data_IF_891024482085
#
_entry.id   IF_891024482085
#
_cell.length_a   1.000
_cell.length_b   1.000
_cell.length_c   1.000
_cell.angle_alpha   90.00
_cell.angle_beta   90.00
_cell.angle_gamma   90.00
#
_symmetry.space_group_name_H-M   'P 1'
#
loop_
_entity.id
_entity.type
_entity.pdbx_description
1 polymer ?
#
# COMPACT_ATOMS: atom_id res chain seq x y z
N UNK A 1 -9.03 -10.78 -8.27
CA UNK A 1 -9.01 -10.09 -6.40
C UNK A 1 -8.14 -8.89 -6.32
N UNK A 2 -7.77 -7.58 -6.24
CA UNK A 2 -6.91 -6.93 -5.85
C UNK A 2 -5.95 -6.94 -4.64
N UNK A 3 -4.55 -6.76 -5.50
CA UNK A 3 -3.34 -7.27 -4.14
C UNK A 3 -2.87 -6.02 -4.29
N UNK A 4 -2.42 -5.32 -2.66
CA UNK A 4 -2.01 -4.04 -2.29
C UNK A 4 -1.13 -4.59 -1.81
N UNK A 5 0.12 -4.04 -1.63
CA UNK A 5 1.53 -3.97 -0.65
C UNK A 5 1.57 -2.53 -0.42
N UNK A 6 1.60 -2.43 1.09
CA UNK A 6 2.09 -1.57 1.91
C UNK A 6 3.38 -1.73 2.61
N UNK A 7 4.49 -0.66 2.58
CA UNK A 7 5.66 -0.54 2.89
C UNK A 7 5.78 0.38 3.67
N UNK A 8 6.60 0.01 4.79
CA UNK A 8 7.07 1.45 6.01
C UNK A 8 8.30 0.78 6.44
N UNK A 9 8.56 1.30 7.10
CA UNK A 9 10.17 1.31 8.08
C UNK A 9 9.78 0.07 8.97
N UNK A 10 8.84 0.38 9.85
CA UNK A 10 8.88 -0.35 11.00
C UNK A 10 7.43 -1.72 11.07
N UNK A 11 6.63 -1.45 10.02
CA UNK A 11 5.54 -2.67 10.01
C UNK A 11 4.42 -2.55 11.20
N UNK A 12 4.94 -2.08 11.93
CA UNK A 12 3.16 -1.91 13.17
C UNK A 12 2.83 -1.20 12.67
N UNK A 13 3.09 -0.40 12.92
CA UNK A 13 1.90 0.95 12.21
C UNK A 13 1.17 0.25 11.10
N UNK A 14 2.07 -0.26 10.26
CA UNK A 14 0.98 -0.59 8.62
C UNK A 14 0.40 -1.50 8.83
N UNK A 15 0.49 -2.53 9.98
CA UNK A 15 -0.02 -3.63 10.35
C UNK A 15 -1.52 -3.05 10.51
N UNK A 16 -1.49 -1.93 11.36
CA UNK A 16 -3.01 -1.62 12.10
C UNK A 16 -3.68 -1.50 10.91
N UNK A 17 -3.45 -0.14 9.62
CA UNK A 17 -3.79 0.12 8.42
C UNK A 17 -4.43 -0.93 7.90
N UNK A 18 -3.66 -2.08 7.51
CA UNK A 18 -4.40 -3.46 7.09
C UNK A 18 -5.71 -3.66 7.50
N UNK A 19 -5.35 -3.62 8.81
CA UNK A 19 -6.48 -4.69 9.62
C UNK A 19 -7.80 -3.17 9.10
N UNK A 20 -7.69 -1.83 8.89
CA UNK A 20 -8.74 -0.97 8.73
C UNK A 20 -8.90 -1.24 7.41
N UNK A 21 -8.11 -1.14 6.47
CA UNK A 21 -8.36 -1.46 5.21
C UNK A 21 -9.21 -3.16 4.87
N UNK A 22 -8.77 -3.92 5.69
CA UNK A 22 -9.30 -5.40 5.08
C UNK A 22 -10.96 -5.07 5.69
N UNK A 23 -11.34 -4.54 6.67
CA UNK A 23 -12.60 -3.96 7.63
C UNK A 23 -13.22 -3.06 6.87
N UNK A 24 -12.57 -1.99 6.04
CA UNK A 24 -13.11 -1.43 4.87
C UNK A 24 -13.98 -2.19 3.45
N UNK A 25 -12.89 -2.94 3.10
CA UNK A 25 -12.82 -3.77 2.10
C UNK A 25 -14.44 -4.92 2.56
N UNK A 26 -14.19 -4.94 3.70
CA UNK A 26 -15.07 -6.23 4.03
C UNK A 26 -17.12 -5.53 3.96
N UNK A 27 -16.80 -4.56 4.89
CA UNK A 27 -18.09 -3.25 4.36
C UNK A 27 -18.11 -2.82 3.67
N UNK A 28 -17.55 -2.81 2.28
CA UNK A 28 -18.06 -2.43 0.98
C UNK A 28 -18.01 -3.86 0.10
N UNK A 29 -18.18 -5.15 0.61
CA UNK A 29 -17.77 -6.27 -0.20
C UNK A 29 -17.10 -6.79 -1.67
N UNK A 30 -15.84 -5.89 -1.17
CA UNK A 30 -14.50 -6.17 -2.32
C UNK A 30 -13.41 -7.01 -1.57
N UNK A 31 -13.15 -8.39 -2.63
CA UNK A 31 -12.08 -9.04 -2.07
C UNK A 31 -11.15 -8.25 -2.39
N UNK A 32 -10.09 -8.43 -1.57
CA UNK A 32 -8.74 -7.87 -1.29
C UNK A 32 -7.70 -8.46 -0.86
N UNK A 33 -6.30 -8.77 -1.39
CA UNK A 33 -5.38 -9.04 -0.50
C UNK A 33 -4.38 -7.75 0.02
N UNK A 34 -4.11 -7.93 0.98
CA UNK A 34 -3.28 -6.77 1.92
C UNK A 34 -2.39 -7.10 2.38
N UNK A 35 -1.23 -6.91 2.07
CA UNK A 35 0.43 -7.27 3.20
C UNK A 35 1.08 -6.20 3.23
N UNK A 36 1.81 -5.90 4.45
CA UNK A 36 2.20 -4.85 5.36
C UNK A 36 3.68 -5.99 4.97
N UNK A 37 4.76 -4.98 4.59
CA UNK A 37 6.36 -5.34 4.43
C UNK A 37 7.46 -4.34 5.24
N UNK A 38 8.27 -4.55 5.65
CA UNK A 38 9.29 -3.23 5.55
C UNK A 38 10.31 -3.46 4.22
N UNK A 39 11.31 -2.24 4.57
CA UNK A 39 11.78 -1.65 2.74
C UNK A 39 12.86 -2.23 2.37
N UNK A 40 13.37 -3.91 3.71
CA UNK A 40 13.92 -4.20 2.53
C UNK A 40 13.05 -5.33 2.14
N UNK A 41 11.74 -5.93 2.05
CA UNK A 41 11.29 -6.84 1.35
C UNK A 41 10.42 -6.46 -0.04
N UNK A 42 10.79 -5.03 0.02
CA UNK A 42 10.06 -4.26 -1.16
C UNK A 42 10.34 -5.15 -2.70
N UNK A 43 11.77 -5.12 -2.86
CA UNK A 43 12.13 -5.54 -4.32
C UNK A 43 11.24 -7.26 -4.37
N UNK A 44 11.76 -7.63 -2.98
CA UNK A 44 11.25 -9.81 -3.29
C UNK A 44 9.17 -9.51 -3.68
N UNK A 45 8.75 -8.62 -3.24
CA UNK A 45 7.03 -8.85 -2.78
C UNK A 45 6.50 -7.90 -3.95
N UNK A 46 7.10 -6.75 -4.69
CA UNK A 46 6.19 -5.60 -5.44
C UNK A 46 5.96 -6.30 -6.93
N UNK A 47 6.80 -7.93 -7.38
CA UNK A 47 6.15 -8.43 -8.60
C UNK A 47 4.76 -9.19 -8.26
N UNK A 48 4.77 -9.51 -6.75
CA UNK A 48 3.43 -10.27 -6.77
C UNK A 48 2.20 -9.68 -6.34
N UNK A 49 2.24 -8.43 -6.42
CA UNK A 49 1.00 -7.53 -5.85
C UNK A 49 0.47 -6.40 -7.29
N UNK A 50 -0.35 -5.62 -7.28
CA UNK A 50 -1.15 -5.08 -8.23
C UNK A 50 -0.46 -3.36 -7.84
N UNK A 51 -0.21 -3.16 -6.53
CA UNK A 51 0.12 -1.67 -6.47
C UNK A 51 1.01 -1.61 -5.28
N UNK A 52 1.58 -0.79 -4.72
CA UNK A 52 2.23 -0.52 -3.80
C UNK A 52 2.36 0.92 -2.57
N UNK A 53 2.21 1.05 -1.78
CA UNK A 53 1.79 2.37 -1.05
C UNK A 53 2.99 2.33 -0.47
N UNK A 54 3.55 3.52 -0.05
CA UNK A 54 4.38 4.05 0.94
C UNK A 54 3.88 4.59 2.20
N UNK A 55 4.38 3.96 3.10
CA UNK A 55 4.23 4.68 4.27
C UNK A 55 4.68 6.40 4.50
N UNK A 56 4.23 7.17 4.83
CA UNK A 56 4.47 8.94 5.01
C UNK A 56 5.92 8.90 5.52
N UNK A 57 6.31 7.63 6.63
CA UNK A 57 7.43 7.77 6.75
C UNK A 57 8.83 7.51 6.32
N UNK A 58 8.68 6.86 5.60
CA UNK A 58 9.40 6.43 3.85
C UNK A 58 9.18 7.20 2.75
N UNK A 59 8.32 8.16 2.59
CA UNK A 59 8.32 9.17 1.75
C UNK A 59 9.39 9.35 0.94
N UNK A 60 10.72 9.18 1.17
CA UNK A 60 12.03 9.56 0.61
C UNK A 60 12.68 8.36 -0.46
N UNK A 61 12.17 7.36 0.13
CA UNK A 61 12.33 6.02 -0.68
C UNK A 61 11.63 5.76 -1.89
N UNK A 62 10.73 6.91 -2.27
CA UNK A 62 9.55 6.62 -3.74
C UNK A 62 10.50 6.77 -4.93
N UNK A 63 11.75 7.96 -4.81
CA UNK A 63 12.61 7.96 -6.05
C UNK A 63 13.54 6.47 -6.42
N UNK A 64 13.96 5.65 -4.85
CA UNK A 64 14.30 4.89 -5.28
C UNK A 64 13.63 3.72 -5.45
N UNK A 65 12.41 3.02 -5.32
CA UNK A 65 11.97 2.37 -5.63
C UNK A 65 11.00 2.34 -7.01
N UNK A 66 10.95 3.40 -7.42
CA UNK A 66 9.92 3.84 -8.45
C UNK A 66 10.16 3.02 -9.79
N UNK A 67 11.84 3.06 -10.18
CA UNK A 67 12.25 2.74 -11.33
C UNK A 67 12.08 1.08 -11.23
N UNK A 68 12.32 0.04 -10.26
CA UNK A 68 11.41 -0.90 -10.32
C UNK A 68 10.36 -1.48 -10.34
N UNK A 69 9.25 -0.43 -9.57
CA UNK A 69 7.87 -0.25 -9.97
C UNK A 69 7.41 0.17 -11.25
N UNK A 70 8.25 0.48 -11.89
CA UNK A 70 7.77 1.42 -13.31
C UNK A 70 8.04 -0.17 -14.32
N UNK A 71 9.59 -0.39 -13.89
CA UNK A 71 9.95 -1.84 -14.95
C UNK A 71 8.89 -2.73 -14.86
N UNK A 72 8.28 -3.11 -13.90
CA UNK A 72 7.06 -4.12 -13.85
C UNK A 72 5.49 -3.43 -13.84
N UNK A 73 5.46 -2.74 -14.23
CA UNK A 73 4.06 -1.88 -14.79
C UNK A 73 2.94 -2.01 -13.22
N UNK A 74 4.33 -1.61 -12.28
CA UNK A 74 2.89 -1.54 -11.01
C UNK A 74 2.87 0.05 -10.73
N UNK A 75 1.87 0.32 -10.15
CA UNK A 75 1.56 2.12 -9.74
C UNK A 75 2.36 1.50 -8.55
N UNK A 76 2.72 3.02 -7.96
CA UNK A 76 3.63 2.91 -6.37
C UNK A 76 3.03 4.76 -5.80
N UNK A 77 2.72 4.82 -5.32
CA UNK A 77 2.75 5.99 -4.38
C UNK A 77 2.63 6.43 -2.97
N UNK A 78 2.43 7.54 -1.84
CA UNK A 78 2.67 7.29 -0.67
C UNK A 78 1.74 7.80 0.00
N UNK A 79 1.12 7.11 0.75
CA UNK A 79 0.08 7.13 1.47
C UNK A 79 -0.15 9.03 2.56
N UNK A 80 -1.02 9.53 1.99
CA UNK A 80 -1.75 10.62 2.62
C UNK A 80 -0.97 10.85 3.76
N UNK A 81 -0.26 11.55 4.45
CA UNK A 81 0.07 11.45 5.95
C UNK A 81 -1.43 11.41 7.37
N UNK A 82 -1.93 12.61 6.41
CA UNK A 82 -3.51 12.45 7.81
C UNK A 82 -4.11 11.34 7.71
N UNK A 83 -4.50 10.79 6.30
CA UNK A 83 -5.35 9.53 5.88
C UNK A 83 -4.44 8.66 6.84
N UNK A 84 -3.03 8.20 7.06
CA UNK A 84 -1.94 6.93 7.77
C UNK A 84 -2.71 7.58 9.15
N UNK A 85 -2.41 8.82 9.74
CA UNK A 85 -2.35 9.31 11.33
C UNK A 85 -3.18 8.97 12.15
N UNK A 86 -4.37 8.98 10.65
CA UNK A 86 -5.98 9.05 11.93
C UNK A 86 -6.70 6.76 11.33
N UNK A 87 -5.92 6.69 10.35
CA UNK A 87 -6.03 4.94 10.14
C UNK A 87 -7.30 4.81 9.38
N UNK A 88 -7.08 5.69 8.34
CA UNK A 88 -8.51 5.55 7.33
C UNK A 88 -8.31 4.60 6.44
N UNK A 89 -8.78 3.71 6.91
CA UNK A 89 -8.44 2.23 5.74
C UNK A 89 -9.29 2.52 4.94
N UNK A 90 -10.53 3.23 5.04
CA UNK A 90 -11.18 3.41 3.90
C UNK A 90 -10.75 4.23 3.03
N UNK A 91 -10.39 5.16 2.87
CA UNK A 91 -10.06 6.46 2.08
C UNK A 91 -8.54 5.83 1.28
N UNK A 92 -7.67 5.17 2.08
CA UNK A 92 -6.38 4.85 1.73
C UNK A 92 -6.68 3.26 0.90
N UNK A 93 -7.55 2.48 1.22
CA UNK A 93 -8.20 1.21 0.37
C UNK A 93 -8.70 2.24 -1.08
N UNK A 94 -9.70 2.66 -1.02
CA UNK A 94 -10.04 3.58 -1.89
C UNK A 94 -9.22 4.44 -3.19
N UNK A 95 -7.99 4.78 -2.56
CA UNK A 95 -7.18 5.13 -3.28
C UNK A 95 -6.29 4.16 -3.96
N UNK A 96 -5.69 3.31 -3.43
CA UNK A 96 -5.28 1.93 -3.95
C UNK A 96 -5.78 1.33 -5.00
N UNK A 97 -6.91 0.81 -5.11
CA UNK A 97 -7.68 0.81 -6.19
C UNK A 97 -7.52 1.81 -6.78
N UNK A 98 -7.95 2.89 -6.97
CA UNK A 98 -7.92 4.04 -7.74
C UNK A 98 -6.46 3.74 -8.19
N UNK A 99 -5.41 3.65 -7.65
CA UNK A 99 -4.24 3.50 -8.21
C UNK A 99 -4.32 2.19 -9.06
N UNK A 100 -4.86 1.27 -9.15
CA UNK A 100 -5.07 -0.28 -9.57
C UNK A 100 -5.37 -0.09 -10.81
N UNK A 101 -6.43 0.73 -10.89
CA UNK A 101 -7.72 0.95 -12.34
C UNK A 101 -7.01 2.00 -13.04
N UNK A 102 -6.39 2.96 -12.62
CA UNK A 102 -6.01 4.14 -13.57
C UNK A 102 -5.03 3.97 -14.65
#
# INVERSE_FOLDING_TARGET
MPKILLCCAAGMSTSMVVQKMEKAAKVQGIEVEIKAVGIEEFNDEIAHYDCCLLGPQIKYKLADFQPLAQQLNKPISVINSMDYGMMNGEKILNDSLKLIHA
#
